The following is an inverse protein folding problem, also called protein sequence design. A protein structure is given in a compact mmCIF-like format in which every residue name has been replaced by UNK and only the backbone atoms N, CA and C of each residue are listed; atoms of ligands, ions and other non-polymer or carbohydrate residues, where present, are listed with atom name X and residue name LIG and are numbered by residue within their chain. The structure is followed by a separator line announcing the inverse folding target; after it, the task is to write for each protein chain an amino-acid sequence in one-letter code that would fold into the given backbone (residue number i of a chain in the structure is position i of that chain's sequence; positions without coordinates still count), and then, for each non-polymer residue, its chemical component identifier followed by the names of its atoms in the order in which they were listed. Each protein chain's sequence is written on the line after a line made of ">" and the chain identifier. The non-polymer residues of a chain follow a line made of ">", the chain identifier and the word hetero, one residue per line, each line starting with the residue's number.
data_IF_794089497384
#
_entry.id   IF_794089497384
#
_cell.length_a   1.000
_cell.length_b   1.000
_cell.length_c   1.000
_cell.angle_alpha   90.00
_cell.angle_beta   90.00
_cell.angle_gamma   90.00
#
_symmetry.space_group_name_H-M   'P 1'
#
loop_
_entity.id
_entity.type
_entity.pdbx_description
1 polymer ?
#
# COMPACT_ATOMS: atom_id res chain seq x y z
N UNK A 1 -0.57 -6.65 -0.01
CA UNK A 1 -1.68 -6.33 -1.23
C UNK A 1 -0.99 -5.19 -1.57
N UNK A 2 -0.12 -4.05 -1.32
CA UNK A 2 0.75 -3.10 -1.99
C UNK A 2 1.53 -3.98 -2.98
N UNK A 3 2.26 -4.45 -2.85
CA UNK A 3 3.13 -5.38 -3.89
C UNK A 3 2.19 -5.41 -4.99
N UNK A 4 1.41 -6.19 -4.98
CA UNK A 4 0.70 -6.95 -5.85
C UNK A 4 -0.03 -6.21 -7.05
N UNK A 5 -0.53 -4.78 -6.42
CA UNK A 5 -1.32 -3.71 -7.03
C UNK A 5 -0.54 -2.89 -7.76
N UNK A 6 1.03 -2.83 -6.94
CA UNK A 6 2.40 -1.96 -8.50
C UNK A 6 2.24 -2.63 -9.57
N UNK A 7 2.46 -3.82 -9.30
CA UNK A 7 2.69 -5.25 -10.59
C UNK A 7 1.54 -4.35 -11.95
N UNK A 8 0.66 -4.15 -11.41
CA UNK A 8 -0.65 -4.00 -12.14
C UNK A 8 -0.74 -2.56 -12.43
N UNK A 9 -0.78 -1.98 -11.73
CA UNK A 9 -0.30 -0.09 -12.12
C UNK A 9 -1.75 0.14 -11.71
N UNK A 10 -2.99 -0.59 -12.09
CA UNK A 10 -4.60 -0.10 -12.08
C UNK A 10 -5.19 -0.91 -12.26
N UNK A 11 -6.09 -1.23 -10.96
CA UNK A 11 -6.77 -2.14 -11.09
C UNK A 11 -8.36 -2.08 -10.46
N UNK A 12 -9.58 -2.97 -10.80
CA UNK A 12 -10.59 -2.43 -9.91
C UNK A 12 -10.63 -2.97 -8.74
N UNK A 13 -11.52 -2.30 -7.72
CA UNK A 13 -11.74 -2.56 -6.29
C UNK A 13 -12.19 -4.02 -6.31
N UNK A 14 -12.98 -4.46 -6.89
CA UNK A 14 -13.30 -6.13 -7.38
C UNK A 14 -12.88 -6.99 -7.41
N UNK A 15 -12.11 -6.74 -8.41
CA UNK A 15 -11.08 -7.82 -8.57
C UNK A 15 -10.45 -7.97 -7.41
N UNK A 16 -9.59 -6.83 -7.25
CA UNK A 16 -8.91 -6.96 -5.63
C UNK A 16 -9.19 -7.48 -4.65
N UNK A 17 -10.72 -7.45 -4.24
CA UNK A 17 -11.05 -7.72 -3.17
C UNK A 17 -11.19 -9.16 -3.41
N UNK A 18 -11.48 -9.53 -4.69
CA UNK A 18 -11.99 -10.88 -5.05
C UNK A 18 -10.14 -11.67 -4.65
N UNK A 19 -9.11 -11.29 -5.42
CA UNK A 19 -8.02 -11.92 -5.32
C UNK A 19 -7.47 -11.95 -3.90
N UNK A 20 -8.03 -10.85 -2.95
CA UNK A 20 -7.57 -10.93 -1.16
C UNK A 20 -8.37 -11.89 -0.32
N UNK A 21 -9.66 -12.32 -0.95
CA UNK A 21 -10.78 -12.46 -0.46
C UNK A 21 -11.20 -11.95 0.65
N UNK A 22 -11.76 -11.05 0.34
CA UNK A 22 -11.69 -9.44 0.82
C UNK A 22 -13.10 -8.91 0.48
N UNK A 23 -14.09 -8.27 1.21
CA UNK A 23 -14.86 -7.16 1.00
C UNK A 23 -14.32 -5.98 0.18
N UNK A 24 -14.95 -5.74 -0.55
CA UNK A 24 -14.53 -4.44 -0.88
C UNK A 24 -14.78 -2.88 -0.17
N UNK A 25 -15.79 -3.25 0.93
CA UNK A 25 -15.51 -2.37 2.45
C UNK A 25 -14.41 -2.60 2.97
N UNK A 26 -13.69 -3.57 3.11
CA UNK A 26 -12.60 -4.28 4.18
C UNK A 26 -11.00 -3.82 3.23
N UNK A 27 -11.08 -4.04 1.75
CA UNK A 27 -9.92 -3.49 1.38
C UNK A 27 -9.78 -2.35 1.19
N UNK A 28 -11.07 -1.45 1.01
CA UNK A 28 -10.92 0.00 1.15
C UNK A 28 -10.26 0.63 2.62
N UNK A 29 -11.06 -0.10 3.67
CA UNK A 29 -10.25 -0.12 4.64
C UNK A 29 -8.99 -0.05 4.79
N UNK A 30 -8.59 -1.43 4.34
CA UNK A 30 -7.18 -1.50 4.85
C UNK A 30 -6.03 -0.83 3.58
N UNK A 31 -6.80 -0.10 2.49
CA UNK A 31 -5.88 0.42 1.63
C UNK A 31 -5.85 2.11 2.06
N UNK A 32 -6.82 3.05 2.87
CA UNK A 32 -6.88 4.13 3.65
C UNK A 32 -5.79 3.45 4.83
N UNK A 33 -5.82 2.46 5.72
CA UNK A 33 -4.81 2.26 6.57
C UNK A 33 -3.29 2.30 6.02
N UNK A 34 -3.19 1.86 4.75
CA UNK A 34 -2.31 1.79 4.39
C UNK A 34 -1.20 3.19 3.82
N UNK A 35 -2.21 4.61 3.49
CA UNK A 35 -2.32 5.38 2.72
C UNK A 35 -1.92 6.54 4.09
N UNK A 36 -2.00 6.11 5.27
CA UNK A 36 -1.44 7.02 6.71
C UNK A 36 0.08 5.79 7.03
N UNK A 37 0.90 5.01 6.26
CA UNK A 37 1.91 4.36 6.52
C UNK A 37 3.35 4.77 5.79
N UNK A 38 4.27 5.04 6.43
CA UNK A 38 5.34 5.50 5.35
C UNK A 38 6.58 5.30 6.66
N UNK A 39 7.56 6.37 6.46
CA UNK A 39 9.02 6.35 6.94
C UNK A 39 9.04 7.86 7.26
N UNK A 40 9.86 7.88 8.97
CA UNK A 40 11.07 9.45 9.08
C UNK A 40 11.38 9.63 8.02
N UNK A 41 10.89 11.34 7.48
CA UNK A 41 9.92 12.19 8.24
C UNK A 41 8.78 12.47 8.15
N UNK A 42 7.63 11.63 7.71
CA UNK A 42 6.33 11.52 7.54
C UNK A 42 6.05 12.62 6.59
N UNK A 43 7.07 12.94 5.67
CA UNK A 43 6.52 13.92 4.83
C UNK A 43 5.62 13.37 3.44
N UNK A 44 4.92 14.33 2.67
CA UNK A 44 4.18 13.42 1.91
C UNK A 44 4.44 12.15 0.82
N UNK A 45 5.93 12.78 0.22
CA UNK A 45 6.55 11.37 -0.57
C UNK A 45 6.88 10.87 0.19
N UNK A 46 7.28 10.60 1.75
CA UNK A 46 7.54 9.43 2.18
C UNK A 46 6.37 8.36 2.79
N UNK A 47 5.18 8.93 2.44
CA UNK A 47 3.84 7.88 2.77
C UNK A 47 3.55 7.11 1.51
N UNK A 48 2.84 5.88 1.61
CA UNK A 48 2.28 5.18 0.72
C UNK A 48 1.02 6.46 0.05
N UNK A 49 1.03 6.34 -0.95
CA UNK A 49 -0.01 6.74 -2.09
C UNK A 49 -1.30 6.18 -2.45
N UNK A 50 -2.39 6.26 -2.17
CA UNK A 50 -3.60 5.47 -2.43
C UNK A 50 -4.37 6.30 -3.25
N UNK A 51 -4.52 6.02 -4.30
CA UNK A 51 -5.86 7.15 -5.42
C UNK A 51 -6.44 5.64 -6.02
N UNK A 52 -7.75 6.34 -5.50
CA UNK A 52 -9.22 5.23 -5.51
C UNK A 52 -10.21 6.37 -6.25
N UNK A 53 -10.89 6.15 -7.35
CA UNK A 53 -11.64 6.39 -8.55
C UNK A 53 -12.39 6.06 -9.25
N UNK A 54 -13.76 6.22 -9.25
CA UNK A 54 -14.40 5.17 -10.07
C UNK A 54 -14.68 4.06 -10.14
N UNK A 55 -14.17 3.30 -9.36
CA UNK A 55 -14.24 1.78 -8.45
C UNK A 55 -12.30 1.05 -9.13
N UNK A 56 -12.32 2.25 -9.15
CA UNK A 56 -10.24 1.95 -9.51
C UNK A 56 -9.34 1.83 -8.42
N UNK A 57 -8.14 1.38 -8.37
CA UNK A 57 -7.39 1.82 -7.52
C UNK A 57 -5.98 1.77 -8.08
N UNK A 58 -5.41 2.45 -7.58
CA UNK A 58 -4.04 2.87 -8.13
C UNK A 58 -3.40 2.88 -6.56
N UNK A 59 -1.99 2.29 -6.55
CA UNK A 59 -1.14 2.34 -5.52
C UNK A 59 0.48 2.51 -5.73
N UNK A 60 0.91 3.77 -4.77
CA UNK A 60 2.62 4.20 -5.29
C UNK A 60 3.17 3.85 -3.84
N UNK A 61 4.18 3.54 -3.99
CA UNK A 61 5.10 3.48 -2.35
C UNK A 61 6.48 3.59 -2.50
N UNK A 62 6.73 4.65 -1.65
CA UNK A 62 7.96 5.59 -1.25
C UNK A 62 8.77 4.67 -1.82
N UNK A 63 10.34 5.19 -2.54
CA UNK A 63 11.31 4.78 -2.77
C UNK A 63 12.37 4.24 -2.41
N UNK A 64 12.14 4.40 -0.75
CA UNK A 64 12.46 3.97 0.36
C UNK A 64 12.31 2.31 0.21
N UNK A 65 11.15 2.09 -0.29
CA UNK A 65 10.43 0.58 -0.60
C UNK A 65 10.85 -0.16 -1.46
N UNK A 66 11.38 0.68 -2.50
CA UNK A 66 12.42 -0.11 -3.97
C UNK A 66 13.24 -1.13 -3.91
N UNK A 67 13.83 -1.40 -2.66
CA UNK A 67 14.47 -2.54 -2.11
C UNK A 67 14.68 -3.05 -1.01
N UNK A 68 14.97 -4.17 -0.61
CA UNK A 68 14.68 -4.77 0.54
C UNK A 68 15.04 -3.64 2.06
N UNK A 69 14.71 -3.48 3.05
CA UNK A 69 14.82 -2.67 3.92
C UNK A 69 15.90 -3.63 5.07
N UNK A 70 17.09 -2.69 5.23
CA UNK A 70 17.95 -3.16 6.03
C UNK A 70 17.56 -2.40 7.43
N UNK A 71 17.35 -3.77 8.15
CA UNK A 71 16.49 -3.51 9.34
C UNK A 71 17.80 -3.24 10.52
N UNK A 72 17.60 -2.55 11.50
CA UNK A 72 18.27 -2.52 12.23
C UNK A 72 18.00 -3.22 13.79
N UNK A 73 19.44 -3.50 14.28
CA UNK A 73 18.95 -4.48 15.64
C UNK A 73 17.90 -4.20 16.44
N UNK A 74 17.76 -2.77 16.63
CA UNK A 74 16.37 -2.71 17.26
C UNK A 74 15.06 -2.95 16.57
N UNK A 75 14.70 -2.69 15.11
CA UNK A 75 14.32 -3.01 14.22
C UNK A 75 13.64 -4.77 14.28
N UNK A 76 15.07 -5.62 14.44
CA UNK A 76 14.72 -6.81 13.86
C UNK A 76 14.31 -7.94 15.19
N UNK A 77 14.50 -7.37 16.65
CA UNK A 77 14.00 -7.87 17.55
C UNK A 77 12.96 -7.04 18.39
N UNK A 78 12.38 -6.53 17.70
CA UNK A 78 10.61 -5.19 18.27
C UNK A 78 9.57 -6.57 17.94
#
# INVERSE_FOLDING_TARGET
>A
MLPWIMQRQRVKISTMARQFNLSEAELVEDLQMAAVCGVPPYTPDALIDVYMDDGMVIAEVPLVFSRPLKLSTAELFA
#
